data_IF_972417675463
#
_entry.id   IF_972417675463
#
_cell.length_a   1.000
_cell.length_b   1.000
_cell.length_c   1.000
_cell.angle_alpha   90.00
_cell.angle_beta   90.00
_cell.angle_gamma   90.00
#
_symmetry.space_group_name_H-M   'P 1'
#
loop_
_entity.id
_entity.type
_entity.pdbx_description
1 polymer ?
#
# COMPACT_ATOMS: atom_id res chain seq x y z
N UNK A 1 11.04 5.79 -1.39
CA UNK A 1 10.94 6.27 -0.57
C UNK A 1 12.11 6.35 0.60
N UNK A 2 12.50 7.62 0.89
CA UNK A 2 13.55 8.20 1.75
C UNK A 2 13.06 8.15 3.06
N UNK A 3 13.55 7.54 4.29
CA UNK A 3 13.76 8.12 5.33
C UNK A 3 14.89 9.10 6.13
N UNK A 4 15.04 9.83 5.99
CA UNK A 4 16.47 10.19 6.76
C UNK A 4 17.00 9.89 8.12
N UNK A 5 18.10 9.72 8.24
CA UNK A 5 18.80 8.95 9.28
C UNK A 5 18.55 7.06 9.54
N UNK A 6 17.14 6.50 8.21
CA UNK A 6 17.12 5.22 8.61
C UNK A 6 17.53 4.35 7.49
N UNK A 7 16.71 5.36 6.54
CA UNK A 7 17.33 4.15 5.04
C UNK A 7 16.42 5.04 3.96
N UNK A 8 16.83 4.31 2.32
CA UNK A 8 15.78 4.48 1.18
C UNK A 8 15.64 3.34 0.49
N UNK A 9 14.42 3.09 0.12
CA UNK A 9 13.91 2.48 -0.45
C UNK A 9 13.01 2.40 -1.97
N UNK A 10 13.29 1.71 -2.71
CA UNK A 10 12.16 1.59 -4.09
C UNK A 10 10.40 1.79 -3.86
N UNK A 11 10.33 2.31 -4.33
CA UNK A 11 8.94 2.79 -4.37
C UNK A 11 7.99 3.27 -5.65
N UNK A 12 6.93 2.75 -6.08
CA UNK A 12 6.08 2.81 -6.79
C UNK A 12 4.29 3.19 -6.64
N UNK A 13 3.83 4.16 -7.68
CA UNK A 13 2.21 4.39 -6.95
C UNK A 13 1.53 4.52 -8.02
N UNK A 14 0.17 4.01 -8.39
CA UNK A 14 -0.24 3.87 -9.96
C UNK A 14 -0.56 2.83 -10.37
N UNK A 15 -0.91 3.04 -11.33
CA UNK A 15 -1.12 1.52 -12.13
C UNK A 15 -0.09 2.05 -13.07
N UNK A 16 0.81 0.77 -14.12
CA UNK A 16 1.59 0.94 -15.00
C UNK A 16 0.95 2.40 -16.66
N UNK A 17 1.96 3.22 -16.20
CA UNK A 17 1.44 4.17 -17.73
C UNK A 17 0.32 5.46 -16.74
N UNK A 18 0.30 4.97 -15.83
CA UNK A 18 -0.26 6.12 -14.42
C UNK A 18 -0.24 6.68 -13.31
N UNK A 19 1.86 6.46 -13.38
CA UNK A 19 2.14 6.99 -12.26
C UNK A 19 3.14 8.16 -12.40
N UNK A 20 2.57 9.16 -13.04
CA UNK A 20 2.75 10.65 -13.59
C UNK A 20 1.94 11.57 -12.54
N UNK A 21 2.72 12.28 -11.87
CA UNK A 21 1.82 13.56 -11.36
C UNK A 21 -0.01 14.00 -11.97
N UNK A 22 0.42 14.60 -13.22
CA UNK A 22 -0.62 14.21 -14.01
C UNK A 22 -1.84 13.62 -13.60
N UNK A 23 -1.76 12.51 -13.40
CA UNK A 23 -2.76 11.22 -13.17
C UNK A 23 -3.30 10.88 -11.91
N UNK A 24 -2.77 11.90 -10.86
CA UNK A 24 -3.03 11.67 -9.48
C UNK A 24 -4.65 11.80 -9.12
N UNK A 25 -5.54 12.52 -9.90
CA UNK A 25 -6.94 12.58 -9.74
C UNK A 25 -7.45 11.52 -9.94
N UNK A 26 -7.05 10.10 -11.10
CA UNK A 26 -7.54 8.70 -12.10
C UNK A 26 -7.71 7.97 -10.76
N UNK A 27 -9.05 8.11 -10.50
CA UNK A 27 -9.66 6.67 -9.31
C UNK A 27 -9.18 5.34 -10.02
N UNK A 28 -8.66 4.64 -9.11
CA UNK A 28 -7.96 3.11 -9.35
C UNK A 28 -6.80 3.02 -10.34
N UNK A 29 -6.38 3.87 -10.82
CA UNK A 29 -5.35 4.30 -11.48
C UNK A 29 -3.96 4.47 -11.66
N UNK A 30 -4.31 6.34 -11.01
CA UNK A 30 -3.22 7.51 -11.07
C UNK A 30 -2.60 6.94 -9.23
N UNK A 31 -1.60 7.51 -9.26
CA UNK A 31 -0.94 7.58 -8.21
C UNK A 31 -1.27 8.49 -7.06
N UNK A 32 -0.62 7.89 -5.74
CA UNK A 32 -1.60 8.66 -4.67
C UNK A 32 -0.95 10.06 -4.44
N UNK A 33 -2.07 11.28 -4.08
CA UNK A 33 -1.99 12.48 -4.70
C UNK A 33 -0.82 13.29 -3.53
N UNK A 34 -0.34 14.26 -4.26
CA UNK A 34 0.65 14.77 -3.79
C UNK A 34 0.51 15.52 -2.45
N UNK A 35 1.10 15.75 -1.15
CA UNK A 35 0.50 16.05 0.18
C UNK A 35 1.22 15.49 1.55
N UNK A 36 0.77 15.52 2.30
CA UNK A 36 1.01 15.28 3.50
C UNK A 36 -0.12 13.86 4.25
N UNK A 37 0.63 13.04 4.44
CA UNK A 37 0.11 11.81 5.36
C UNK A 37 0.74 11.52 6.38
N UNK A 38 -0.21 10.99 7.69
CA UNK A 38 0.33 10.49 8.68
C UNK A 38 0.20 8.59 8.44
N UNK A 39 1.76 8.40 8.78
CA UNK A 39 2.01 6.72 8.71
C UNK A 39 1.87 5.82 10.48
N UNK A 40 0.61 5.38 10.57
CA UNK A 40 0.38 5.19 12.12
C UNK A 40 1.63 3.72 12.37
N UNK A 41 2.25 3.80 13.45
CA UNK A 41 2.93 3.11 14.06
C UNK A 41 2.62 2.29 14.93
N UNK A 42 1.35 2.31 15.51
CA UNK A 42 0.71 0.69 16.14
C UNK A 42 0.81 -0.09 15.39
N UNK A 43 1.75 -1.70 16.03
CA UNK A 43 1.87 -2.44 15.04
C UNK A 43 0.35 -3.37 15.36
N UNK A 44 -0.37 -4.21 14.73
CA UNK A 44 -1.34 -4.96 14.86
C UNK A 44 -1.02 -6.02 14.52
N UNK A 45 -1.97 -7.24 14.88
CA UNK A 45 -1.85 -8.42 14.86
C UNK A 45 -1.75 -8.88 13.15
N UNK A 46 -2.30 -9.81 12.99
CA UNK A 46 -2.08 -10.67 11.48
C UNK A 46 -3.87 -10.39 11.42
N UNK A 47 -3.69 -9.59 10.13
CA UNK A 47 -5.24 -8.96 9.74
C UNK A 47 -5.41 -10.67 8.53
N UNK A 48 -6.35 -11.03 8.58
CA UNK A 48 -7.10 -10.97 7.38
C UNK A 48 -7.40 -10.20 6.42
N UNK A 49 -6.79 -10.84 4.95
CA UNK A 49 -6.97 -10.14 3.98
C UNK A 49 -7.99 -10.10 3.47
N UNK A 50 -8.83 -11.10 3.33
CA UNK A 50 -9.80 -11.20 2.77
C UNK A 50 -11.37 -12.21 3.37
N UNK A 51 -12.44 -10.79 3.66
CA UNK A 51 -13.47 -11.48 3.38
C UNK A 51 -13.82 -11.01 1.77
N UNK A 52 -14.22 -11.83 0.66
CA UNK A 52 -14.80 -11.20 -0.44
C UNK A 52 -16.26 -11.35 -0.31
N UNK A 53 -16.72 -10.54 -0.34
CA UNK A 53 -18.25 -10.33 -0.72
C UNK A 53 -18.42 -10.63 -2.14
N UNK A 54 -19.40 -11.81 -2.60
CA UNK A 54 -19.69 -11.23 -3.94
C UNK A 54 -20.84 -10.60 -3.91
N UNK A 55 -20.73 -9.71 -4.92
CA UNK A 55 -21.63 -8.54 -5.29
C UNK A 55 -22.77 -9.05 -6.03
N UNK A 56 -23.80 -8.67 -6.34
CA UNK A 56 -25.29 -8.97 -7.14
C UNK A 56 -24.56 -9.23 -8.46
N UNK A 57 -24.05 -8.64 -9.10
CA UNK A 57 -23.30 -8.89 -10.47
C UNK A 57 -22.25 -10.51 -10.25
N UNK A 58 -22.14 -10.80 -9.13
CA UNK A 58 -21.10 -11.95 -9.55
C UNK A 58 -19.87 -11.37 -9.17
N UNK A 59 -19.37 -10.50 -9.40
CA UNK A 59 -17.71 -9.80 -9.13
C UNK A 59 -17.83 -10.04 -7.59
N UNK A 60 -16.78 -10.52 -7.07
CA UNK A 60 -15.69 -10.36 -5.83
C UNK A 60 -15.44 -8.66 -5.12
N UNK A 61 -15.74 -8.39 -4.13
CA UNK A 61 -15.85 -7.57 -3.54
C UNK A 61 -14.63 -7.60 -2.34
N UNK A 62 -13.53 -6.65 -2.63
CA UNK A 62 -12.89 -6.31 -1.21
C UNK A 62 -13.40 -6.00 -0.33
N UNK A 63 -13.65 -6.68 0.59
CA UNK A 63 -14.40 -6.03 2.02
C UNK A 63 -13.29 -5.79 2.42
N UNK A 64 -12.73 -4.05 2.76
CA UNK A 64 -11.83 -3.53 3.70
C UNK A 64 -12.25 -3.86 4.82
N UNK A 65 -11.37 -4.86 5.66
CA UNK A 65 -11.25 -4.92 6.84
C UNK A 65 -10.69 -3.88 7.94
N UNK A 66 -10.94 -2.13 7.34
CA UNK A 66 -9.59 -1.44 6.93
C UNK A 66 -9.70 -0.41 8.49
N UNK A 67 -10.59 -1.02 9.52
CA UNK A 67 -10.52 0.00 10.58
C UNK A 67 -9.10 -0.05 11.64
N UNK A 68 -8.21 -0.92 11.49
CA UNK A 68 -7.25 -0.52 11.88
C UNK A 68 -5.90 0.16 11.26
N UNK A 69 -5.80 1.25 12.51
CA UNK A 69 -4.38 2.08 12.23
C UNK A 69 -3.42 1.73 12.52
N UNK A 70 -2.86 0.58 12.25
CA UNK A 70 -1.67 -0.32 12.66
C UNK A 70 -0.60 -0.89 11.32
N UNK A 71 0.36 -1.62 11.58
CA UNK A 71 1.09 -1.74 10.76
C UNK A 71 0.81 -3.50 10.93
N UNK A 72 -0.07 -3.56 9.48
CA UNK A 72 -0.61 -5.32 9.90
C UNK A 72 0.71 -5.86 9.18
N UNK A 73 0.48 -7.59 9.30
CA UNK A 73 1.02 -8.21 8.54
C UNK A 73 -0.04 -9.13 8.23
N UNK A 74 -0.24 -9.48 6.79
CA UNK A 74 -0.87 -10.19 5.61
C UNK A 74 -0.46 -11.64 5.93
N UNK A 75 -2.10 -12.31 6.01
CA UNK A 75 -1.69 -13.84 6.24
C UNK A 75 -2.31 -14.48 5.51
N UNK A 76 -1.62 -16.20 4.69
CA UNK A 76 -2.33 -16.02 3.21
C UNK A 76 -3.47 -16.54 3.79
N UNK A 77 -4.72 -16.48 2.88
CA UNK A 77 -5.60 -17.39 2.72
C UNK A 77 -6.12 -18.41 2.10
N UNK A 78 -7.29 -19.60 1.65
CA UNK A 78 -7.68 -20.23 1.08
C UNK A 78 -7.86 -19.35 -0.35
N UNK A 79 -7.59 -19.49 -1.51
CA UNK A 79 -8.36 -19.18 -2.61
C UNK A 79 -10.40 -19.36 -2.55
N UNK A 80 -10.99 -18.55 -2.52
CA UNK A 80 -12.25 -18.78 -2.95
C UNK A 80 -12.97 -19.66 -3.60
N UNK A 81 -12.34 -20.11 -4.91
CA UNK A 81 -12.58 -21.15 -5.62
C UNK A 81 -11.72 -22.22 -6.05
N UNK A 82 -10.44 -22.06 -5.70
CA UNK A 82 -9.60 -23.12 -5.55
C UNK A 82 -8.84 -23.73 -4.55
N UNK A 83 -9.79 -24.95 -4.17
CA UNK A 83 -9.51 -24.83 -2.58
C UNK A 83 -7.58 -25.47 -2.45
N UNK A 84 -7.06 -25.92 -3.06
CA UNK A 84 -5.72 -26.40 -3.58
C UNK A 84 -4.69 -25.49 -3.06
N UNK A 85 -5.13 -23.84 -3.04
CA UNK A 85 -4.44 -22.71 -3.46
C UNK A 85 -4.45 -21.66 -2.09
N UNK A 86 -3.59 -21.40 -1.75
CA UNK A 86 -3.33 -20.19 -0.72
C UNK A 86 -2.64 -19.08 -1.18
N UNK A 87 -3.56 -17.93 -1.19
CA UNK A 87 -2.69 -16.57 -1.66
C UNK A 87 -2.70 -15.75 -0.68
N UNK A 88 -1.56 -15.07 -0.48
CA UNK A 88 -1.31 -13.71 0.14
C UNK A 88 -2.15 -13.19 -1.18
N UNK A 89 -2.80 -12.08 -0.62
CA UNK A 89 -3.60 -11.10 -2.13
C UNK A 89 -2.14 -10.39 -3.06
N UNK A 90 -1.80 -10.74 -3.97
CA UNK A 90 -1.21 -10.24 -5.35
C UNK A 90 -1.00 -8.65 -4.74
N UNK A 91 -1.93 -7.93 -4.60
CA UNK A 91 -2.32 -6.67 -4.95
C UNK A 91 -1.64 -6.10 -3.42
N UNK A 92 -1.20 -6.83 -2.47
CA UNK A 92 -0.92 -6.08 -1.30
C UNK A 92 0.21 -6.57 -0.91
N UNK A 93 0.52 -7.91 -0.84
CA UNK A 93 1.87 -8.59 -0.43
C UNK A 93 1.75 -8.81 0.74
N UNK A 94 2.69 -9.16 1.53
CA UNK A 94 2.88 -9.69 3.16
C UNK A 94 2.82 -8.82 4.15
N UNK A 95 2.77 -7.32 3.95
CA UNK A 95 2.82 -6.02 4.95
C UNK A 95 1.60 -4.54 4.05
N UNK A 96 0.80 -4.17 5.13
CA UNK A 96 0.22 -3.22 4.50
C UNK A 96 0.16 -1.88 6.04
N UNK A 97 0.27 -0.84 5.67
CA UNK A 97 0.18 -0.01 6.71
C UNK A 97 -1.04 1.29 6.03
N UNK A 98 -2.24 1.40 6.89
CA UNK A 98 -3.02 2.61 6.24
C UNK A 98 -2.52 3.82 6.35
N UNK A 99 -2.64 4.88 5.47
CA UNK A 99 -2.40 6.29 5.21
C UNK A 99 -3.43 7.06 5.59
N UNK A 100 -3.63 7.45 6.75
CA UNK A 100 -4.08 8.74 6.76
C UNK A 100 -3.67 10.13 6.28
N UNK A 101 -4.91 11.09 5.67
CA UNK A 101 -4.54 11.87 4.90
C UNK A 101 -4.51 13.31 5.95
N UNK A 102 -3.44 13.77 5.75
CA UNK A 102 -3.37 15.35 6.52
C UNK A 102 -3.74 16.55 5.62
N UNK A 103 -3.23 16.51 4.51
CA UNK A 103 -3.40 17.73 3.55
C UNK A 103 -3.37 17.18 2.05
N UNK A 104 -3.49 17.73 1.27
CA UNK A 104 -2.77 17.19 -0.63
C UNK A 104 -2.66 18.92 -0.91
N UNK A 105 -1.48 18.51 -1.81
CA UNK A 105 -1.08 19.84 -2.23
C UNK A 105 -1.65 20.52 -3.20
N UNK A 106 -2.70 19.94 -3.81
CA UNK A 106 -3.67 20.67 -4.61
C UNK A 106 -5.33 20.36 -4.12
N UNK A 107 -6.08 21.36 -4.27
CA UNK A 107 -7.02 21.34 -3.90
C UNK A 107 -7.98 20.78 -4.52
N UNK A 108 -7.97 20.72 -5.79
CA UNK A 108 -8.71 20.10 -7.06
C UNK A 108 -8.34 18.87 -6.88
N UNK A 109 -7.82 17.80 -6.36
CA UNK A 109 -7.33 16.52 -6.56
C UNK A 109 -9.13 15.89 -6.06
N UNK A 110 -9.71 14.86 -7.23
CA UNK A 110 -10.88 14.45 -6.62
C UNK A 110 -10.75 13.97 -5.09
N UNK A 111 -11.97 13.26 -3.98
CA UNK A 111 -11.73 12.70 -3.32
C UNK A 111 -11.45 11.44 -3.15
N UNK A 112 -10.33 11.34 -3.14
CA UNK A 112 -9.82 9.99 -3.15
C UNK A 112 -9.45 10.26 -1.72
N UNK A 113 -9.15 8.53 -1.28
CA UNK A 113 -9.01 7.89 0.25
C UNK A 113 -8.52 6.58 -0.29
N UNK A 114 -8.47 6.05 0.85
CA UNK A 114 -8.00 4.41 1.36
C UNK A 114 -6.68 4.25 0.60
N UNK A 115 -5.89 5.09 0.82
CA UNK A 115 -4.52 5.26 0.21
C UNK A 115 -3.42 4.15 1.45
N UNK A 116 -2.30 3.24 0.85
CA UNK A 116 -1.76 2.30 1.61
C UNK A 116 -0.26 2.59 1.54
N UNK A 117 0.50 2.35 2.61
CA UNK A 117 1.52 1.52 1.96
C UNK A 117 1.93 0.31 1.42
N UNK A 118 2.13 -0.64 1.23
CA UNK A 118 2.44 -2.43 0.88
C UNK A 118 3.56 -2.74 0.07
N UNK A 119 3.95 -3.98 0.34
CA UNK A 119 4.70 -4.54 -0.24
C UNK A 119 4.79 -5.54 -1.23
N UNK A 120 3.84 -5.31 -1.96
CA UNK A 120 3.52 -6.20 -3.29
C UNK A 120 4.63 -5.73 -3.95
N UNK A 121 5.05 -7.03 -4.92
CA UNK A 121 6.43 -6.59 -5.35
C UNK A 121 5.80 -6.72 -7.57
N UNK A 122 5.50 -5.94 -7.69
CA UNK A 122 4.68 -5.80 -8.91
C UNK A 122 5.25 -4.61 -9.89
N UNK A 123 5.89 -3.48 -8.89
CA UNK A 123 6.34 -1.85 -9.20
C UNK A 123 4.67 -1.08 -9.81
N UNK A 124 3.84 -1.46 -9.34
CA UNK A 124 2.60 -0.59 -9.92
C UNK A 124 1.31 -1.13 -8.44
N UNK A 125 0.90 -0.32 -8.81
CA UNK A 125 -0.63 -0.28 -7.86
C UNK A 125 -1.59 0.36 -8.19
N UNK A 126 -2.99 0.20 -7.58
CA UNK A 126 -4.29 0.63 -7.64
C UNK A 126 -4.81 2.54 -7.10
N UNK A 127 -3.25 3.24 -7.29
CA UNK A 127 -3.37 4.26 -6.36
C UNK A 127 -2.89 4.46 -5.04
N UNK A 128 -2.38 2.91 -4.43
CA UNK A 128 -0.91 2.89 -3.10
C UNK A 128 -0.02 3.39 -3.44
N UNK A 129 0.89 3.18 -2.53
CA UNK A 129 2.53 3.10 -2.45
C UNK A 129 2.81 1.79 -2.20
N UNK A 130 3.04 1.16 -3.48
CA UNK A 130 4.10 -0.08 -3.20
C UNK A 130 5.47 0.35 -2.95
N UNK A 131 6.23 -0.19 -1.72
CA UNK A 131 7.46 0.19 -1.41
C UNK A 131 7.98 -1.67 -0.87
N UNK A 132 9.86 -1.74 -0.98
CA UNK A 132 10.03 -2.60 -0.45
C UNK A 132 10.20 -3.29 0.65
N UNK A 133 10.01 -4.61 0.38
CA UNK A 133 9.78 -5.32 2.02
C UNK A 133 10.37 -4.78 3.32
N UNK A 134 11.74 -4.57 2.89
CA UNK A 134 12.59 -3.88 4.18
C UNK A 134 12.43 -3.12 4.89
N UNK A 135 11.49 -2.23 4.13
CA UNK A 135 10.90 -0.62 4.62
C UNK A 135 10.08 -1.14 6.08
N UNK A 136 8.98 -2.17 5.87
CA UNK A 136 8.41 -2.86 6.85
C UNK A 136 8.96 -3.33 7.49
N UNK A 137 10.17 -3.81 7.60
CA UNK A 137 11.24 -4.28 8.78
C UNK A 137 11.67 -2.99 9.55
N UNK A 138 12.04 -2.13 8.98
CA UNK A 138 12.66 -0.89 9.48
C UNK A 138 11.37 0.18 10.33
N UNK A 139 9.92 0.27 9.70
CA UNK A 139 8.90 0.75 10.66
C UNK A 139 8.62 0.21 11.43
N UNK A 140 9.15 -1.55 11.99
CA UNK A 140 8.31 -2.29 12.76
C UNK A 140 9.53 -1.78 14.16
N UNK A 141 10.79 -2.13 13.59
CA UNK A 141 12.13 -1.93 14.61
C UNK A 141 11.56 -0.25 15.03
N UNK A 142 11.40 0.28 14.48
CA UNK A 142 11.33 2.22 14.26
C UNK A 142 10.04 2.28 15.97
N UNK A 143 9.43 1.11 15.41
CA UNK A 143 7.96 1.68 15.99
C UNK A 143 7.91 0.70 17.60
N UNK A 144 8.65 -0.49 17.45
CA UNK A 144 9.12 -1.07 18.73
C UNK A 144 9.63 -0.14 19.74
N UNK A 145 10.95 1.00 19.29
CA UNK A 145 11.73 1.63 20.36
C UNK A 145 11.23 2.55 20.14
N UNK A 146 10.12 3.15 19.67
CA UNK A 146 9.51 4.84 19.56
C UNK A 146 7.75 5.38 20.09
N UNK A 147 7.09 3.69 19.81
CA UNK A 147 5.68 4.23 20.00
C UNK A 147 4.85 4.47 21.14
N UNK A 148 6.07 4.49 22.20
CA UNK A 148 5.81 5.35 24.04
C UNK A 148 5.23 6.86 23.24
N UNK A 149 6.61 7.10 22.87
CA UNK A 149 6.90 8.37 22.82
C UNK A 149 5.80 9.43 21.21
N UNK A 150 6.15 8.58 20.12
CA UNK A 150 5.29 8.80 19.14
C UNK A 150 3.96 7.53 18.16
N UNK A 151 2.95 7.91 18.48
CA UNK A 151 2.03 7.05 17.12
C UNK A 151 1.88 7.29 16.11
N UNK A 152 2.69 8.13 15.18
CA UNK A 152 2.66 8.51 13.77
C UNK A 152 3.87 8.78 13.45
N UNK A 153 4.17 8.84 12.01
CA UNK A 153 5.21 9.41 11.16
C UNK A 153 4.57 10.74 10.44
N UNK A 154 5.25 11.19 9.73
CA UNK A 154 4.54 12.06 9.20
C UNK A 154 5.41 11.42 7.23
N UNK A 155 4.44 10.95 6.89
CA UNK A 155 4.78 11.01 4.81
C UNK A 155 4.20 12.19 4.22
N UNK A 156 5.49 12.88 3.44
CA UNK A 156 5.56 13.73 2.62
C UNK A 156 5.50 13.48 0.97
N UNK A 157 4.30 13.19 0.63
CA UNK A 157 4.82 13.16 -1.19
C UNK A 157 4.51 14.21 -2.14
N UNK A 158 5.97 14.04 -2.68
CA UNK A 158 6.34 15.29 -3.65
C UNK A 158 6.60 14.63 -4.43
N UNK A 159 6.04 15.28 -5.86
CA UNK A 159 6.69 15.13 -7.67
C UNK A 159 7.75 15.98 -7.82
N UNK A 160 8.85 15.42 -7.88
CA UNK A 160 9.90 16.34 -8.41
C UNK A 160 10.08 16.29 -9.90
N UNK A 161 9.47 15.17 -10.72
CA UNK A 161 9.56 15.34 -11.97
C UNK A 161 9.00 13.80 -12.52
N UNK A 162 9.74 12.98 -13.60
CA UNK A 162 9.73 11.66 -13.86
C UNK A 162 9.85 10.74 -13.45
N UNK A 163 9.41 9.52 -12.46
CA UNK A 163 9.79 8.86 -11.64
C UNK A 163 9.53 7.36 -13.25
N UNK A 164 11.16 6.48 -12.92
CA UNK A 164 10.69 5.61 -13.96
C UNK A 164 10.42 4.49 -13.50
N UNK A 165 10.48 4.46 -12.35
CA UNK A 165 10.27 3.16 -11.32
C UNK A 165 8.93 2.85 -11.05
N UNK A 166 8.88 1.70 -11.44
CA UNK A 166 7.76 0.62 -11.99
C UNK A 166 6.74 0.50 -13.02
N UNK A 167 7.42 1.66 -13.95
CA UNK A 167 6.96 1.93 -15.43
C UNK A 167 7.90 0.55 -16.65
N UNK A 168 9.04 -0.02 -15.84
CA UNK A 168 9.96 -0.99 -16.24
C UNK A 168 9.77 -2.46 -15.63
N UNK A 169 8.81 -2.52 -14.73
CA UNK A 169 8.71 -3.98 -14.35
C UNK A 169 7.74 -4.56 -15.18
N UNK A 170 7.92 -5.69 -15.85
CA UNK A 170 6.90 -6.54 -16.75
C UNK A 170 5.52 -7.01 -15.32
N UNK A 171 4.69 -6.36 -16.01
CA UNK A 171 3.33 -7.20 -14.92
C UNK A 171 3.07 -8.63 -14.59
N UNK A 172 4.59 -9.36 -14.89
CA UNK A 172 4.23 -10.75 -14.25
C UNK A 172 3.88 -10.73 -12.51
N UNK A 173 2.95 -11.67 -12.27
CA UNK A 173 2.58 -11.86 -11.29
C UNK A 173 3.46 -12.57 -10.14
N UNK A 174 3.55 -12.27 -9.20
CA UNK A 174 4.59 -12.90 -8.53
C UNK A 174 3.27 -13.92 -7.54
N UNK A 175 3.06 -14.99 -7.33
CA UNK A 175 2.36 -15.65 -6.58
C UNK A 175 3.77 -16.59 -5.48
N UNK A 176 3.11 -15.84 -4.28
CA UNK A 176 3.76 -15.96 -3.24
C UNK A 176 3.06 -17.05 -2.84
N UNK A 177 3.67 -18.40 -2.96
CA UNK A 177 3.05 -19.52 -2.27
C UNK A 177 3.47 -19.52 -0.80
N UNK A 178 2.41 -19.93 -0.29
CA UNK A 178 2.46 -19.93 1.11
C UNK A 178 2.96 -21.24 1.93
N UNK A 179 3.95 -21.37 1.99
CA UNK A 179 4.35 -22.43 3.25
C UNK A 179 3.24 -22.73 3.99
#
# INVERSE_FOLDING_TARGET
LTWPGVGQWNASSGKTGYQEKRFQNLRDKGPVPGGTFQVPLAVGGQARVVSFERKADGTLADVQLDKLSTIERLTCIQHPFEADQHLISEEWGSNRVRLKKLSLAHANTAPRSGFYLHDSNKGYSHGCIEVDTDFFKSLREYSRAHFAARKFLILLVHYDGTSTYGNTKSDKRVFVQCD
#
